data_IF_088653068297
#
_entry.id   IF_088653068297
#
_cell.length_a   1.000
_cell.length_b   1.000
_cell.length_c   1.000
_cell.angle_alpha   90.00
_cell.angle_beta   90.00
_cell.angle_gamma   90.00
#
_symmetry.space_group_name_H-M   'P 1'
#
loop_
_entity.id
_entity.type
_entity.pdbx_description
1 polymer ?
#
# COMPACT_ATOMS: atom_id res chain seq x y z
N UNK A 1 -9.95 -13.29 13.72
CA UNK A 1 -10.38 -14.18 12.89
C UNK A 1 -9.70 -14.20 11.68
N UNK A 2 -8.56 -14.57 11.41
CA UNK A 2 -8.45 -15.07 9.83
C UNK A 2 -8.80 -15.42 8.87
N UNK A 3 -10.12 -14.83 8.15
CA UNK A 3 -11.32 -15.83 7.34
C UNK A 3 -10.54 -15.47 6.17
N UNK A 4 -10.31 -16.76 5.69
CA UNK A 4 -9.62 -16.90 4.76
C UNK A 4 -11.55 -17.52 4.06
N UNK A 5 -11.63 -16.76 2.51
CA UNK A 5 -12.73 -16.99 2.20
C UNK A 5 -13.14 -18.53 1.59
N UNK A 6 -12.04 -19.28 1.88
CA UNK A 6 -12.07 -20.60 0.71
C UNK A 6 -12.00 -20.09 -0.23
N UNK A 7 -12.48 -19.43 -1.05
CA UNK A 7 -12.76 -18.86 -2.64
C UNK A 7 -11.23 -18.93 -2.97
N UNK A 8 -11.01 -19.45 -4.31
CA UNK A 8 -9.66 -19.47 -4.98
C UNK A 8 -9.89 -18.89 -6.01
N UNK A 9 -9.44 -17.69 -6.16
CA UNK A 9 -9.72 -17.20 -7.70
C UNK A 9 -8.61 -17.06 -8.48
N UNK A 10 -8.89 -18.14 -9.66
CA UNK A 10 -7.92 -17.84 -10.89
C UNK A 10 -7.32 -16.41 -11.40
N UNK A 11 -6.27 -16.31 -11.95
CA UNK A 11 -5.57 -15.08 -12.51
C UNK A 11 -4.42 -15.98 -13.76
N UNK A 12 -4.67 -15.10 -14.85
CA UNK A 12 -3.84 -15.63 -15.95
C UNK A 12 -2.70 -14.49 -15.95
N UNK A 13 -1.51 -15.23 -16.46
CA UNK A 13 -0.52 -14.26 -16.43
C UNK A 13 -0.37 -13.06 -16.70
N UNK A 14 0.15 -12.30 -16.50
CA UNK A 14 -0.28 -10.91 -16.65
C UNK A 14 0.90 -10.09 -16.70
N UNK A 15 1.41 -9.11 -18.00
CA UNK A 15 2.95 -8.15 -17.92
C UNK A 15 3.25 -7.28 -17.03
N UNK A 16 2.05 -7.02 -16.21
CA UNK A 16 2.23 -6.15 -14.73
C UNK A 16 1.81 -6.91 -13.77
N UNK A 17 2.20 -6.85 -12.51
CA UNK A 17 1.58 -7.23 -11.48
C UNK A 17 1.43 -6.02 -10.49
N UNK A 18 0.69 -5.67 -9.33
CA UNK A 18 0.70 -4.84 -8.80
C UNK A 18 0.29 -4.95 -6.96
N UNK A 19 1.38 -5.43 -6.78
CA UNK A 19 1.34 -5.70 -5.05
C UNK A 19 1.11 -4.38 -4.08
N UNK A 20 0.09 -4.16 -3.68
CA UNK A 20 -0.02 -3.32 -2.38
C UNK A 20 -0.56 -4.23 -1.08
N UNK A 21 0.18 -2.90 -0.28
CA UNK A 21 -0.15 -3.58 1.03
C UNK A 21 1.03 -2.61 2.15
N UNK A 22 0.74 -2.37 3.03
CA UNK A 22 1.26 -1.38 4.14
C UNK A 22 2.88 -2.45 4.59
N UNK A 23 2.96 -3.63 4.44
CA UNK A 23 4.53 -4.14 4.72
C UNK A 23 5.07 -4.73 3.41
N UNK A 24 4.58 -4.26 2.31
CA UNK A 24 5.28 -4.84 0.85
C UNK A 24 6.67 -4.20 0.99
N UNK A 25 7.32 -3.62 1.65
CA UNK A 25 8.67 -2.73 1.08
C UNK A 25 9.23 -3.03 2.66
N UNK A 26 8.61 -3.38 3.49
CA UNK A 26 9.88 -4.41 4.75
C UNK A 26 9.65 -5.08 4.27
N UNK A 27 8.87 -6.28 3.87
CA UNK A 27 9.64 -7.60 3.37
C UNK A 27 10.81 -8.15 2.10
N UNK A 28 11.61 -8.28 2.96
CA UNK A 28 12.72 -8.78 1.90
C UNK A 28 12.48 -9.32 0.41
N UNK A 29 11.51 -10.54 0.85
CA UNK A 29 11.68 -11.24 -0.27
C UNK A 29 10.78 -10.98 -1.72
N UNK A 30 10.27 -9.81 -1.00
CA UNK A 30 8.69 -9.39 -1.26
C UNK A 30 9.87 -8.12 -2.81
N UNK A 31 10.21 -7.53 -1.73
CA UNK A 31 11.34 -5.95 -2.03
C UNK A 31 12.04 -6.74 -3.51
N UNK A 32 12.86 -7.27 -3.16
CA UNK A 32 13.80 -8.53 -4.46
C UNK A 32 13.06 -8.96 -5.97
N UNK A 33 11.93 -8.92 -5.38
CA UNK A 33 11.27 -9.36 -7.09
C UNK A 33 10.50 -8.00 -7.43
N UNK A 34 10.43 -6.98 -6.65
CA UNK A 34 9.71 -6.15 -7.95
C UNK A 34 10.47 -5.07 -8.37
N UNK A 35 10.60 -4.85 -9.67
CA UNK A 35 11.04 -4.00 -10.43
C UNK A 35 10.88 -2.65 -10.32
N UNK A 36 9.33 -1.81 -9.33
CA UNK A 36 9.63 -0.38 -8.98
C UNK A 36 8.51 -0.66 -8.13
N UNK A 37 9.66 0.19 -6.58
CA UNK A 37 9.08 0.21 -5.61
C UNK A 37 7.98 1.36 -4.60
N UNK A 38 7.39 1.76 -4.30
CA UNK A 38 6.72 3.27 -4.55
C UNK A 38 6.30 2.73 -2.88
N UNK A 39 6.43 3.74 -2.40
CA UNK A 39 5.68 4.06 -0.72
C UNK A 39 4.81 5.66 -1.16
N UNK A 40 4.11 5.77 -0.70
CA UNK A 40 2.81 6.60 -0.97
C UNK A 40 2.53 7.39 0.13
N UNK A 41 3.69 8.51 0.62
CA UNK A 41 3.67 9.79 1.36
C UNK A 41 2.24 10.46 2.31
N UNK A 42 1.82 9.70 3.27
CA UNK A 42 0.93 11.24 4.19
C UNK A 42 0.77 11.17 5.86
N UNK A 43 0.59 12.53 5.83
CA UNK A 43 0.62 12.24 6.94
C UNK A 43 -0.61 11.28 8.07
N UNK A 44 -0.04 10.79 9.31
CA UNK A 44 -0.89 10.58 10.34
C UNK A 44 -2.33 10.33 10.60
N UNK A 45 -2.80 11.64 10.84
CA UNK A 45 -4.05 11.98 11.09
C UNK A 45 -4.91 11.97 9.63
N UNK A 46 -4.39 12.41 8.40
CA UNK A 46 -4.94 12.10 7.64
C UNK A 46 -5.39 10.94 7.14
N UNK A 47 -4.27 9.77 7.60
CA UNK A 47 -4.91 8.17 7.31
C UNK A 47 -5.70 8.01 8.45
N UNK A 48 -5.26 8.55 9.59
CA UNK A 48 -6.39 8.36 10.65
C UNK A 48 -7.37 8.48 10.60
N UNK A 49 -7.91 9.73 9.81
CA UNK A 49 -9.57 10.24 9.54
C UNK A 49 -9.81 9.68 8.47
N UNK A 50 -9.52 9.16 7.42
CA UNK A 50 -10.20 8.10 6.31
C UNK A 50 -10.65 6.52 7.10
N UNK A 51 -9.45 6.34 7.66
CA UNK A 51 -9.38 4.52 8.81
C UNK A 51 -10.73 4.73 9.21
N UNK A 52 -10.69 6.10 10.38
CA UNK A 52 -12.07 5.97 10.95
C UNK A 52 -13.38 6.16 10.26
N UNK A 53 -13.38 7.00 9.13
CA UNK A 53 -14.24 7.13 8.37
C UNK A 53 -15.33 5.90 7.20
N UNK A 54 -13.55 4.91 7.03
CA UNK A 54 -14.24 3.69 6.73
C UNK A 54 -14.71 2.55 7.15
N UNK A 55 -13.47 2.70 8.73
CA UNK A 55 -14.64 1.63 10.04
C UNK A 55 -15.36 2.02 10.60
N UNK A 56 -15.82 3.16 10.67
CA UNK A 56 -17.48 3.17 10.90
C UNK A 56 -18.14 2.97 9.89
N UNK A 57 -18.41 3.45 8.63
CA UNK A 57 -19.56 3.65 7.87
C UNK A 57 -18.97 2.02 6.74
N UNK A 58 -18.33 1.13 6.59
CA UNK A 58 -18.75 0.40 5.82
C UNK A 58 -18.40 -1.11 6.80
N UNK A 59 -17.82 -0.79 8.56
CA UNK A 59 -17.73 -1.91 8.94
C UNK A 59 -18.39 -2.33 10.61
N UNK A 60 -19.28 -0.83 10.54
CA UNK A 60 -19.87 -0.50 11.72
C UNK A 60 -19.39 -0.51 13.07
N UNK A 61 -18.13 -0.50 13.23
CA UNK A 61 -17.03 -0.20 14.31
C UNK A 61 -17.44 0.88 15.25
N UNK A 62 -17.26 0.72 16.72
CA UNK A 62 -17.37 2.20 17.49
C UNK A 62 -15.95 2.78 17.54
N UNK A 63 -16.41 4.05 17.82
CA UNK A 63 -15.05 5.39 17.62
C UNK A 63 -13.95 4.81 18.87
N UNK A 64 -14.94 3.76 19.99
CA UNK A 64 -13.71 4.19 21.08
C UNK A 64 -12.54 2.79 20.71
N UNK A 65 -13.54 1.91 20.15
CA UNK A 65 -11.94 0.56 19.53
C UNK A 65 -11.57 0.81 18.66
N UNK A 66 -11.83 1.89 17.88
CA UNK A 66 -11.01 2.15 16.26
C UNK A 66 -9.73 3.29 17.08
N UNK A 67 -9.92 3.92 18.34
CA UNK A 67 -9.00 4.67 18.56
C UNK A 67 -8.21 4.15 19.91
N UNK A 68 -8.55 2.86 20.53
CA UNK A 68 -7.71 1.99 21.42
C UNK A 68 -6.85 1.01 20.54
N UNK A 69 -7.65 0.20 19.08
CA UNK A 69 -6.83 -0.36 18.37
C UNK A 69 -5.54 0.45 17.71
N UNK A 70 -5.90 1.89 17.21
CA UNK A 70 -4.76 2.90 16.75
C UNK A 70 -4.15 3.14 17.17
N UNK A 71 -4.22 3.18 18.87
CA UNK A 71 -3.23 3.56 19.55
C UNK A 71 -2.50 2.23 20.38
N UNK A 72 -2.94 1.56 20.60
CA UNK A 72 -2.58 0.40 20.95
C UNK A 72 -1.70 -0.35 20.23
N UNK A 73 -1.91 -0.32 18.80
CA UNK A 73 -1.56 -1.43 18.02
C UNK A 73 -1.06 -0.57 16.21
N UNK A 74 -2.03 0.05 15.81
CA UNK A 74 -1.47 0.67 14.79
C UNK A 74 -0.77 1.55 14.30
N UNK A 75 -0.35 2.38 15.13
CA UNK A 75 0.58 3.42 15.35
C UNK A 75 1.77 3.28 15.49
N UNK A 76 1.92 1.81 16.47
CA UNK A 76 3.10 1.33 17.07
C UNK A 76 4.01 0.93 15.80
N UNK A 77 3.04 -0.14 15.36
CA UNK A 77 3.59 -0.82 14.18
C UNK A 77 3.71 -0.47 12.88
N UNK A 78 2.66 0.78 13.13
CA UNK A 78 3.61 1.37 11.59
C UNK A 78 4.89 2.00 12.12
N UNK A 79 4.92 2.79 13.03
CA UNK A 79 6.47 3.44 13.25
C UNK A 79 7.84 1.97 13.33
N UNK A 80 7.56 1.18 13.84
CA UNK A 80 8.30 0.14 13.73
C UNK A 80 8.80 -0.14 12.36
N UNK A 81 7.53 -0.68 11.86
CA UNK A 81 7.63 -1.72 10.39
C UNK A 81 7.33 -1.11 9.09
N UNK A 82 6.19 -0.33 9.28
CA UNK A 82 6.20 0.62 8.02
C UNK A 82 6.40 1.46 7.88
N UNK A 83 7.18 2.41 8.30
CA UNK A 83 7.65 3.73 8.32
C UNK A 83 9.40 3.84 7.42
N UNK A 84 9.55 2.87 8.47
CA UNK A 84 11.11 2.76 8.27
C UNK A 84 11.54 2.31 6.67
N UNK A 85 10.42 1.04 6.05
CA UNK A 85 10.49 0.47 4.68
C UNK A 85 10.45 1.88 3.76
N UNK A 86 10.41 2.14 3.83
CA UNK A 86 10.67 4.31 3.03
C UNK A 86 11.86 4.16 2.54
N UNK A 87 12.92 3.95 3.25
CA UNK A 87 14.43 3.89 2.98
C UNK A 87 14.58 2.83 1.71
N UNK A 88 13.66 1.75 1.79
CA UNK A 88 13.98 1.14 0.47
C UNK A 88 12.87 1.07 -0.75
N UNK A 89 12.08 2.22 -0.45
CA UNK A 89 11.26 2.87 -2.08
C UNK A 89 12.13 3.17 -2.97
N UNK A 90 11.99 3.51 -4.33
CA UNK A 90 12.81 3.77 -5.31
C UNK A 90 12.03 5.35 -5.81
N UNK A 91 10.44 5.55 -5.88
CA UNK A 91 9.93 6.60 -5.70
C UNK A 91 9.04 7.15 -4.49
N UNK A 92 8.71 7.69 -3.59
CA UNK A 92 7.74 8.48 -2.54
C UNK A 92 7.11 9.54 -3.33
N UNK A 93 5.58 9.48 -3.17
CA UNK A 93 4.48 9.73 -3.74
C UNK A 93 3.61 10.08 -2.72
N UNK A 94 3.43 11.72 -2.82
CA UNK A 94 2.61 12.24 -1.35
C UNK A 94 1.48 11.78 -1.95
N UNK A 95 0.51 12.19 -1.43
CA UNK A 95 -0.96 11.41 -1.26
C UNK A 95 -1.74 12.36 -1.46
N UNK A 96 -1.93 13.17 -2.63
CA UNK A 96 -3.49 13.67 -2.64
C UNK A 96 -4.74 12.98 -3.53
N UNK A 97 -5.75 13.33 -3.59
CA UNK A 97 -6.72 13.02 -4.48
C UNK A 97 -6.38 13.30 -5.85
N UNK A 98 -6.35 12.75 -6.64
CA UNK A 98 -6.16 13.16 -8.53
C UNK A 98 -4.89 13.56 -8.55
N UNK A 99 -3.84 13.01 -8.26
CA UNK A 99 -2.28 12.90 -8.78
C UNK A 99 -2.16 12.45 -9.74
N UNK A 100 -2.63 12.85 -10.46
CA UNK A 100 -2.70 12.61 -12.22
C UNK A 100 -0.80 12.63 -12.30
N UNK A 101 -0.08 13.60 -12.22
CA UNK A 101 1.11 13.25 -12.26
C UNK A 101 2.05 12.06 -11.40
N UNK A 102 2.06 11.44 -10.41
CA UNK A 102 2.56 10.55 -10.21
C UNK A 102 1.69 9.45 -10.98
N UNK A 103 0.77 9.16 -11.23
CA UNK A 103 0.10 8.30 -12.03
C UNK A 103 0.84 8.03 -13.09
N UNK A 104 0.88 9.33 -14.01
CA UNK A 104 1.41 9.26 -15.20
C UNK A 104 2.75 9.17 -15.42
N UNK A 105 3.59 9.02 -14.33
CA UNK A 105 5.34 8.59 -14.07
C UNK A 105 5.57 7.39 -14.20
N UNK A 106 4.34 7.01 -13.28
CA UNK A 106 4.37 5.51 -12.84
C UNK A 106 4.28 4.36 -13.73
N UNK A 107 2.86 5.31 -14.98
CA UNK A 107 2.62 4.32 -16.11
C UNK A 107 3.46 4.43 -16.95
N UNK A 108 4.24 5.47 -17.33
CA UNK A 108 5.38 5.41 -18.43
C UNK A 108 6.12 4.74 -18.05
N UNK A 109 6.78 4.69 -16.74
CA UNK A 109 7.89 4.00 -16.44
C UNK A 109 7.75 2.08 -16.66
N UNK A 110 6.26 2.03 -16.12
CA UNK A 110 5.94 0.53 -16.56
C UNK A 110 5.67 0.15 -18.01
N UNK A 111 5.13 1.55 -18.96
CA UNK A 111 5.13 0.91 -20.27
C UNK A 111 6.90 0.71 -21.01
N UNK A 112 7.41 1.73 -20.53
CA UNK A 112 8.98 1.80 -20.89
C UNK A 112 9.70 0.17 -20.62
N UNK A 113 9.51 -0.34 -19.38
CA UNK A 113 10.09 -1.46 -18.83
C UNK A 113 9.24 -2.62 -19.88
N UNK A 114 8.08 -2.59 -19.60
CA UNK A 114 7.30 -3.90 -21.04
C UNK A 114 8.08 -3.56 -22.55
N UNK A 115 8.18 -2.17 -22.74
CA UNK A 115 9.17 -2.16 -24.12
C UNK A 115 10.08 -2.83 -24.02
N UNK A 116 10.81 -2.52 -23.22
CA UNK A 116 12.36 -3.41 -23.36
C UNK A 116 12.53 -4.19 -23.31
N UNK A 117 11.45 -5.24 -22.91
CA UNK A 117 11.72 -6.52 -22.65
C UNK A 117 11.19 -7.55 -24.16
N UNK A 118 11.10 -6.17 -25.23
CA UNK A 118 10.67 -7.01 -26.05
C UNK A 118 11.99 -6.58 -27.32
N UNK A 119 13.13 -5.87 -27.24
CA UNK A 119 14.20 -6.05 -27.75
C UNK A 119 15.06 -7.39 -27.15
#
# INVERSE_FOLDING_TARGET
MHTQSGNTIHFEPSKVVILDGILALHIEEIRRRGDIKLFIKTDDDIRFIRRLERDVKQRGRALDDIVQQYLGTVRPMHKFFVEPSIDYADIIIPYYEGNKIAVDLVANKILNLINNERK
#
